data_IF_873102557538
#
_entry.id   IF_873102557538
#
_cell.length_a   1.000
_cell.length_b   1.000
_cell.length_c   1.000
_cell.angle_alpha   90.00
_cell.angle_beta   90.00
_cell.angle_gamma   90.00
#
_symmetry.space_group_name_H-M   'P 1'
#
loop_
_entity.id
_entity.type
_entity.pdbx_description
1 polymer ?
#
# COMPACT_ATOMS: atom_id res chain seq x y z
N UNK A 1 -5.74 -10.18 12.61
CA UNK A 1 -6.39 -11.48 11.35
C UNK A 1 -7.05 -10.56 10.16
N UNK A 2 -6.67 -11.39 8.80
CA UNK A 2 -6.74 -10.34 7.56
C UNK A 2 -7.93 -11.60 7.00
N UNK A 3 -8.74 -11.25 6.48
CA UNK A 3 -9.86 -12.13 5.59
C UNK A 3 -10.13 -11.06 3.98
N UNK A 4 -10.33 -12.33 3.05
CA UNK A 4 -10.34 -11.72 1.27
C UNK A 4 -11.39 -12.74 1.06
N UNK A 5 -11.89 -12.19 -0.34
CA UNK A 5 -12.99 -12.95 -1.56
C UNK A 5 -12.22 -12.42 -2.60
N UNK A 6 -12.05 -12.75 -3.33
CA UNK A 6 -12.12 -12.66 -4.87
C UNK A 6 -13.55 -13.38 -6.06
N UNK A 7 -13.75 -12.46 -6.65
CA UNK A 7 -14.62 -13.11 -7.05
C UNK A 7 -14.94 -12.76 -8.72
N UNK A 8 -14.61 -13.60 -10.21
CA UNK A 8 -14.30 -13.44 -11.60
C UNK A 8 -15.56 -13.47 -12.40
N UNK A 9 -16.10 -12.74 -12.82
CA UNK A 9 -17.54 -12.51 -13.39
C UNK A 9 -16.66 -12.11 -14.88
N UNK A 10 -16.80 -13.21 -16.15
CA UNK A 10 -16.68 -13.25 -17.20
C UNK A 10 -14.83 -12.34 -17.46
N UNK A 11 -14.75 -11.17 -17.79
CA UNK A 11 -13.35 -10.96 -17.45
C UNK A 11 -13.19 -9.63 -16.84
N UNK A 12 -14.23 -9.48 -15.34
CA UNK A 12 -14.09 -8.66 -14.23
C UNK A 12 -13.58 -9.54 -13.09
N UNK A 13 -12.53 -8.77 -12.68
CA UNK A 13 -12.03 -9.00 -11.49
C UNK A 13 -12.35 -8.44 -10.44
N UNK A 14 -13.05 -9.02 -9.27
CA UNK A 14 -13.41 -7.85 -8.15
C UNK A 14 -12.62 -8.74 -6.93
N UNK A 15 -12.29 -7.80 -5.74
CA UNK A 15 -11.43 -8.42 -4.37
C UNK A 15 -12.20 -7.66 -3.35
N UNK A 16 -12.14 -8.14 -2.21
CA UNK A 16 -12.50 -7.47 -0.97
C UNK A 16 -11.75 -8.28 0.07
N UNK A 17 -11.29 -7.56 0.70
CA UNK A 17 -10.01 -7.66 1.83
C UNK A 17 -10.24 -6.78 2.84
N UNK A 18 -10.78 -7.52 4.06
CA UNK A 18 -10.66 -6.85 5.14
C UNK A 18 -9.54 -7.49 6.29
N UNK A 19 -8.54 -6.45 6.66
CA UNK A 19 -7.09 -6.52 7.33
C UNK A 19 -7.45 -5.82 8.86
N UNK A 20 -6.41 -6.44 9.27
CA UNK A 20 -6.98 -6.51 11.11
C UNK A 20 -8.25 -6.03 11.50
N UNK A 21 -9.02 -7.23 11.10
CA UNK A 21 -10.19 -7.28 11.74
C UNK A 21 -9.97 -7.69 13.21
N UNK A 22 -9.20 -7.70 14.27
CA UNK A 22 -9.11 -8.13 14.74
C UNK A 22 -8.71 -6.68 15.99
N UNK A 23 -8.11 -5.91 15.54
CA UNK A 23 -7.39 -4.73 15.77
C UNK A 23 -5.92 -5.63 16.34
N UNK A 24 -5.24 -4.83 15.94
CA UNK A 24 -3.26 -4.93 16.83
C UNK A 24 -3.34 -3.96 17.71
N UNK A 25 -2.91 -4.46 18.79
CA UNK A 25 -1.89 -2.88 20.13
C UNK A 25 -0.67 -3.49 19.99
N UNK A 26 -0.04 -2.48 19.80
CA UNK A 26 1.46 -2.60 20.59
C UNK A 26 1.64 -1.59 21.47
N UNK A 27 1.93 -2.14 22.97
CA UNK A 27 2.66 -1.14 24.02
C UNK A 27 4.05 -0.72 23.95
N UNK A 28 4.35 0.11 23.64
CA UNK A 28 5.65 0.83 23.84
C UNK A 28 5.96 1.18 25.78
N UNK A 29 7.16 0.62 26.36
CA UNK A 29 7.23 0.60 27.88
C UNK A 29 8.50 1.36 27.84
N UNK A 30 9.33 2.09 28.29
CA UNK A 30 10.19 2.62 28.24
C UNK A 30 10.90 2.47 29.79
N UNK A 31 11.84 1.34 29.98
CA UNK A 31 12.27 2.31 31.50
C UNK A 31 13.67 2.42 31.57
N UNK A 32 14.00 3.91 31.30
CA UNK A 32 15.30 4.87 31.41
C UNK A 32 15.10 4.48 32.88
N UNK A 33 17.04 4.83 32.87
CA UNK A 33 17.78 4.94 33.80
C UNK A 33 17.89 6.17 34.50
N UNK A 34 18.18 7.00 35.75
CA UNK A 34 18.53 8.52 35.61
C UNK A 34 19.72 9.28 34.51
N UNK A 35 20.68 8.16 34.55
CA UNK A 35 21.67 9.13 33.52
C UNK A 35 21.14 9.40 31.88
N UNK A 36 20.41 8.73 31.59
CA UNK A 36 19.67 8.54 30.45
C UNK A 36 18.46 9.85 30.63
N UNK A 37 17.62 10.39 31.08
CA UNK A 37 17.09 10.90 31.43
C UNK A 37 18.15 12.14 31.37
N UNK A 38 18.85 12.55 32.13
CA UNK A 38 19.60 13.75 32.27
C UNK A 38 20.33 14.11 30.59
N UNK A 39 20.76 13.28 30.14
CA UNK A 39 20.99 13.52 28.85
C UNK A 39 20.12 13.53 27.86
N UNK A 40 19.11 13.22 27.94
CA UNK A 40 17.81 13.94 27.27
C UNK A 40 17.44 15.47 27.71
N UNK A 41 17.40 14.95 28.69
CA UNK A 41 16.79 16.95 28.97
C UNK A 41 18.16 17.92 28.61
N UNK A 42 19.62 17.32 28.84
CA UNK A 42 20.90 18.22 28.82
C UNK A 42 20.66 18.34 26.99
N UNK A 43 20.60 17.67 26.33
CA UNK A 43 20.29 17.96 24.79
C UNK A 43 18.99 18.70 24.25
N UNK A 44 18.16 18.44 25.08
CA UNK A 44 17.03 18.92 24.58
C UNK A 44 16.15 18.15 23.85
N UNK A 45 16.47 17.09 23.97
CA UNK A 45 15.43 16.10 22.99
C UNK A 45 14.15 15.46 24.25
N UNK A 46 12.51 15.25 23.61
CA UNK A 46 12.38 14.53 24.46
C UNK A 46 12.24 13.16 24.82
N UNK A 47 12.20 13.02 26.41
CA UNK A 47 11.91 11.75 27.04
C UNK A 47 11.05 11.26 26.09
N UNK A 48 11.23 9.54 25.63
CA UNK A 48 10.33 8.80 25.40
C UNK A 48 9.09 8.41 26.11
N UNK A 49 8.11 8.55 26.22
CA UNK A 49 7.07 8.25 26.87
C UNK A 49 6.23 6.63 26.62
N UNK A 50 5.73 6.14 27.40
CA UNK A 50 4.71 5.08 27.19
C UNK A 50 3.36 5.04 26.37
N UNK A 51 3.53 4.49 25.49
CA UNK A 51 2.68 4.35 24.42
C UNK A 51 1.60 3.14 23.74
N UNK A 52 0.62 3.55 23.60
CA UNK A 52 -0.38 2.47 23.14
C UNK A 52 -0.84 2.46 21.42
N UNK A 53 -0.22 1.96 20.52
CA UNK A 53 -0.50 2.00 18.97
C UNK A 53 -1.72 1.19 18.79
N UNK A 54 -2.70 1.46 18.52
CA UNK A 54 -3.75 0.61 18.17
C UNK A 54 -4.11 0.49 16.48
N UNK A 55 -3.74 0.29 15.88
CA UNK A 55 -3.97 -0.58 14.91
C UNK A 55 -5.76 -0.97 14.21
N UNK A 56 -6.66 0.15 13.65
CA UNK A 56 -8.00 -0.42 13.58
C UNK A 56 -8.61 -1.09 12.38
N UNK A 57 -9.62 -1.65 12.13
CA UNK A 57 -9.32 -2.59 10.98
C UNK A 57 -9.75 -1.65 10.15
N UNK A 58 -9.33 -2.45 8.62
CA UNK A 58 -9.61 -1.71 7.35
C UNK A 58 -10.11 -2.71 6.09
N UNK A 59 -11.19 -1.88 5.42
CA UNK A 59 -11.75 -2.47 4.05
C UNK A 59 -10.63 -2.10 2.91
N UNK A 60 -10.76 -3.06 2.33
CA UNK A 60 -9.77 -2.66 1.06
C UNK A 60 -10.90 -3.33 -0.06
N UNK A 61 -11.38 -2.65 -1.51
CA UNK A 61 -12.37 -2.92 -2.70
C UNK A 61 -11.36 -3.01 -3.58
N UNK A 62 -11.24 -3.93 -4.78
CA UNK A 62 -11.07 -3.41 -5.91
C UNK A 62 -11.58 -4.32 -7.29
N UNK A 63 -11.21 -3.13 -7.88
CA UNK A 63 -12.36 -4.03 -9.26
C UNK A 63 -11.11 -3.40 -10.61
N UNK A 64 -10.93 -5.00 -11.28
CA UNK A 64 -10.12 -5.03 -12.56
C UNK A 64 -10.70 -5.79 -13.52
N UNK A 65 -10.45 -5.17 -15.11
CA UNK A 65 -11.12 -5.90 -16.16
C UNK A 65 -9.85 -6.56 -17.29
N UNK A 66 -9.89 -7.26 -17.60
CA UNK A 66 -8.80 -8.09 -18.60
C UNK A 66 -9.38 -7.61 -20.02
N UNK A 67 -8.89 -6.60 -21.02
CA UNK A 67 -8.60 -6.72 -22.22
C UNK A 67 -7.76 -8.13 -22.88
N UNK A 68 -7.82 -8.77 -23.53
CA UNK A 68 -7.39 -9.12 -24.72
C UNK A 68 -6.96 -9.14 -25.87
N UNK A 69 -6.74 -9.14 -26.88
CA UNK A 69 -6.13 -8.66 -28.27
C UNK A 69 -5.06 -9.97 -28.80
N UNK A 70 -4.97 -10.49 -29.14
CA UNK A 70 -4.22 -11.57 -29.81
C UNK A 70 -3.20 -11.90 -28.16
N UNK A 71 -1.66 -11.83 -28.17
CA UNK A 71 -0.73 -12.15 -27.51
C UNK A 71 -0.68 -10.77 -26.02
N UNK A 72 -1.52 -10.13 -26.49
CA UNK A 72 -1.26 -8.54 -25.72
C UNK A 72 -2.56 -8.97 -24.90
N UNK A 73 -2.55 -8.32 -23.45
CA UNK A 73 -3.05 -8.24 -22.04
C UNK A 73 -3.14 -6.66 -21.71
N UNK A 74 -4.45 -6.15 -21.69
CA UNK A 74 -4.41 -5.25 -20.79
C UNK A 74 -5.26 -4.82 -19.76
N UNK A 75 -4.86 -4.87 -18.29
CA UNK A 75 -5.87 -5.06 -17.33
C UNK A 75 -5.61 -3.46 -16.32
N UNK A 76 -6.34 -2.29 -16.65
CA UNK A 76 -6.43 -1.50 -15.44
C UNK A 76 -7.79 -1.92 -14.34
N UNK A 77 -7.14 -1.61 -13.17
CA UNK A 77 -7.51 -1.87 -11.88
C UNK A 77 -7.52 -0.37 -11.15
N UNK A 78 -8.53 -0.42 -10.35
CA UNK A 78 -8.60 0.75 -9.31
C UNK A 78 -9.24 0.02 -8.00
N UNK A 79 -8.82 0.50 -6.88
CA UNK A 79 -8.74 -0.08 -5.29
C UNK A 79 -9.24 1.23 -4.68
N UNK A 80 -9.73 0.84 -3.17
CA UNK A 80 -10.12 1.84 -2.77
C UNK A 80 -9.26 1.47 -1.21
N UNK A 81 -9.00 1.76 -0.62
CA UNK A 81 -8.79 1.40 0.77
C UNK A 81 -9.90 2.42 2.00
N UNK A 82 -10.19 2.26 2.86
CA UNK A 82 -11.41 2.70 3.46
C UNK A 82 -10.76 2.41 4.66
N UNK A 83 -10.78 3.37 5.94
CA UNK A 83 -9.67 3.11 7.16
C UNK A 83 -10.94 3.80 7.65
N UNK A 84 -10.91 2.98 9.22
CA UNK A 84 -12.23 3.80 10.43
C UNK A 84 -10.65 4.39 11.43
N UNK A 85 -9.94 5.05 11.87
CA UNK A 85 -9.00 5.23 12.80
C UNK A 85 -8.99 6.67 12.71
N UNK A 86 -10.20 7.22 11.78
CA UNK A 86 -10.50 8.86 12.07
C UNK A 86 -9.50 9.78 10.36
N UNK A 87 -9.57 10.65 10.85
CA UNK A 87 -9.45 11.27 9.49
C UNK A 87 -8.11 11.95 9.37
N UNK A 88 -7.32 10.88 8.16
CA UNK A 88 -6.63 10.65 7.46
C UNK A 88 -6.28 11.76 6.79
N UNK A 89 -4.46 11.99 6.13
CA UNK A 89 -4.23 13.01 5.12
C UNK A 89 -4.37 12.43 3.79
N UNK A 90 -5.61 11.67 3.41
CA UNK A 90 -5.86 10.93 2.48
C UNK A 90 -6.58 11.74 1.43
N UNK A 91 -7.26 11.41 0.07
CA UNK A 91 -7.75 12.49 -0.74
C UNK A 91 -9.21 12.62 -0.51
N UNK A 92 -10.14 11.93 0.44
CA UNK A 92 -11.09 12.03 1.02
C UNK A 92 -10.80 11.97 2.54
N UNK A 93 -11.21 12.79 3.44
CA UNK A 93 -10.99 13.15 4.58
C UNK A 93 -12.10 12.84 5.43
N UNK A 94 -12.95 12.57 6.11
CA UNK A 94 -13.96 12.32 6.72
C UNK A 94 -13.50 11.43 7.82
N UNK A 95 -14.25 12.47 9.24
CA UNK A 95 -14.76 11.54 10.27
C UNK A 95 -15.80 10.79 10.31
N UNK A 96 -16.01 9.38 10.71
CA UNK A 96 -14.70 8.20 11.37
C UNK A 96 -14.50 7.73 10.25
N UNK A 97 -14.67 7.66 8.68
CA UNK A 97 -13.84 7.17 7.85
C UNK A 97 -13.25 7.98 6.57
N UNK A 98 -11.88 7.45 6.83
CA UNK A 98 -10.84 8.13 5.57
C UNK A 98 -11.04 7.23 3.99
N UNK A 99 -10.84 7.23 3.17
CA UNK A 99 -10.87 6.74 1.61
C UNK A 99 -9.26 7.18 0.86
N UNK A 100 -8.55 6.35 0.93
CA UNK A 100 -7.52 6.31 0.08
C UNK A 100 -7.74 5.02 -1.64
N UNK A 101 -7.95 6.03 -2.57
CA UNK A 101 -8.04 5.06 -3.64
C UNK A 101 -6.73 5.09 -4.26
N UNK A 102 -6.31 4.14 -5.12
CA UNK A 102 -5.38 4.16 -5.92
C UNK A 102 -5.61 3.49 -7.29
N UNK A 103 -4.75 3.45 -7.98
CA UNK A 103 -5.48 2.35 -9.53
C UNK A 103 -3.95 2.12 -10.41
N UNK A 104 -4.39 0.95 -10.80
CA UNK A 104 -2.84 -0.07 -11.60
C UNK A 104 -2.92 -0.35 -13.22
N UNK A 105 -2.10 -0.81 -14.09
CA UNK A 105 -2.13 -1.18 -15.27
C UNK A 105 -1.28 -2.10 -15.06
N UNK A 106 -2.15 -3.11 -15.96
CA UNK A 106 -0.90 -4.35 -16.44
C UNK A 106 -1.08 -4.15 -17.72
N UNK A 107 -0.02 -4.25 -18.23
CA UNK A 107 0.04 -4.62 -19.55
C UNK A 107 0.97 -6.43 -19.79
N UNK A 108 0.49 -7.31 -20.79
CA UNK A 108 1.08 -8.43 -20.36
C UNK A 108 1.32 -9.34 -21.72
N UNK A 109 2.33 -9.72 -22.12
CA UNK A 109 3.07 -9.97 -23.35
C UNK A 109 2.74 -11.75 -23.41
N UNK A 110 1.86 -12.46 -24.31
CA UNK A 110 1.90 -13.71 -23.96
C UNK A 110 1.86 -14.42 -22.66
N UNK A 111 1.27 -14.03 -21.68
CA UNK A 111 0.99 -14.32 -20.82
C UNK A 111 2.45 -15.01 -19.63
N UNK A 112 3.52 -14.18 -20.20
CA UNK A 112 5.24 -14.71 -20.12
C UNK A 112 5.81 -13.70 -19.23
N UNK A 113 5.67 -12.27 -19.90
CA UNK A 113 5.87 -10.96 -19.71
C UNK A 113 5.00 -10.01 -19.39
N UNK A 114 4.94 -9.27 -17.87
CA UNK A 114 4.03 -7.98 -17.58
C UNK A 114 5.28 -6.84 -17.09
N UNK A 115 4.22 -5.82 -17.61
CA UNK A 115 4.88 -4.41 -17.14
C UNK A 115 3.69 -3.86 -16.47
N UNK A 116 4.19 -3.67 -15.11
CA UNK A 116 3.22 -2.84 -14.31
C UNK A 116 3.42 -1.61 -13.70
N UNK A 117 2.32 -0.52 -13.65
CA UNK A 117 2.27 0.65 -13.35
C UNK A 117 1.47 0.78 -12.14
N UNK A 118 1.41 1.65 -11.47
CA UNK A 118 0.78 2.52 -10.29
C UNK A 118 0.68 3.47 -9.85
N UNK A 119 -0.52 4.35 -9.34
CA UNK A 119 -0.93 5.48 -8.70
C UNK A 119 -1.20 5.45 -7.46
N UNK A 120 -0.94 5.51 -6.32
CA UNK A 120 -1.87 5.64 -4.96
C UNK A 120 -0.91 6.58 -4.16
N UNK A 121 -1.21 6.52 -2.96
CA UNK A 121 -1.22 7.37 -1.64
C UNK A 121 -1.11 8.77 -2.05
N UNK A 122 -2.21 9.27 -3.06
CA UNK A 122 -2.84 10.96 -2.39
C UNK A 122 -2.86 11.26 -1.27
N UNK A 123 -2.11 12.17 -1.24
CA UNK A 123 -2.10 12.73 0.05
C UNK A 123 -2.19 14.04 -0.04
N UNK A 124 -3.07 15.13 0.74
CA UNK A 124 -3.19 16.28 0.77
C UNK A 124 -1.83 17.23 2.38
N UNK A 125 -0.67 17.43 1.54
CA UNK A 125 0.20 17.95 2.78
C UNK A 125 -0.01 19.57 2.41
N UNK A 126 0.75 20.47 3.09
CA UNK A 126 0.67 21.77 3.80
C UNK A 126 2.43 22.22 2.39
N UNK A 127 1.83 23.17 1.66
CA UNK A 127 3.41 23.28 1.02
C UNK A 127 4.96 23.75 1.67
N UNK A 128 5.56 23.53 1.46
CA UNK A 128 6.74 24.23 2.14
C UNK A 128 6.75 25.54 2.39
N UNK A 129 6.02 26.56 1.52
CA UNK A 129 6.41 27.33 1.47
C UNK A 129 4.75 28.34 1.16
N UNK A 130 4.17 28.69 1.76
CA UNK A 130 3.09 29.33 1.87
C UNK A 130 2.16 28.51 2.92
N UNK A 131 0.17 28.95 2.62
CA UNK A 131 -0.64 28.29 3.40
C UNK A 131 -1.42 27.65 2.97
N UNK A 132 -1.18 27.12 1.30
CA UNK A 132 -1.85 26.20 0.42
C UNK A 132 -1.55 24.78 0.46
N UNK A 133 -2.63 23.77 0.63
CA UNK A 133 -2.63 22.70 0.32
C UNK A 133 -1.89 22.08 -0.92
N UNK A 134 -0.94 21.29 -1.04
CA UNK A 134 -0.53 20.16 -2.01
C UNK A 134 -0.87 19.34 -2.26
N UNK A 135 -2.01 18.88 -3.80
CA UNK A 135 -1.72 16.73 -3.37
C UNK A 135 -0.86 15.97 -4.04
N UNK A 136 -0.19 15.41 -3.55
CA UNK A 136 1.10 14.59 -3.77
C UNK A 136 0.15 13.08 -4.29
N UNK A 137 0.96 12.09 -4.71
CA UNK A 137 0.66 11.06 -4.96
C UNK A 137 1.95 10.45 -5.18
N UNK A 138 2.39 8.60 -5.04
CA UNK A 138 3.26 7.93 -5.22
C UNK A 138 2.71 6.85 -6.62
N UNK A 139 3.99 6.95 -7.42
CA UNK A 139 3.84 6.43 -8.81
C UNK A 139 4.59 5.62 -8.61
N UNK A 140 4.46 4.09 -8.68
CA UNK A 140 4.71 2.30 -8.83
C UNK A 140 4.88 2.03 -9.92
N UNK A 141 6.25 0.98 -10.06
CA UNK A 141 6.48 0.85 -11.64
C UNK A 141 7.19 -0.90 -11.35
N UNK A 142 7.03 -1.70 -11.94
CA UNK A 142 7.26 -2.81 -12.25
C UNK A 142 7.22 -3.94 -13.19
N UNK A 143 8.03 -4.70 -13.24
CA UNK A 143 7.88 -5.68 -14.47
C UNK A 143 7.99 -7.49 -13.55
N UNK A 144 7.09 -8.24 -14.44
CA UNK A 144 6.92 -9.27 -14.05
C UNK A 144 7.08 -10.61 -15.38
N UNK A 145 8.09 -12.00 -15.12
CA UNK A 145 8.27 -12.52 -16.01
C UNK A 145 7.36 -13.99 -15.11
N UNK A 146 6.32 -14.70 -15.74
CA UNK A 146 5.41 -15.68 -15.45
C UNK A 146 6.30 -17.55 -16.41
N UNK A 147 6.85 -17.71 -16.30
CA UNK A 147 6.77 -18.99 -17.15
C UNK A 147 6.46 -20.38 -16.21
N UNK A 148 6.26 -21.60 -16.91
CA UNK A 148 5.52 -22.81 -16.48
C UNK A 148 5.59 -23.10 -14.88
N UNK A 149 4.09 -22.24 -14.53
CA UNK A 149 4.14 -21.84 -13.12
C UNK A 149 4.92 -21.19 -12.23
N UNK A 150 5.77 -20.95 -12.70
CA UNK A 150 7.12 -19.90 -11.57
C UNK A 150 6.83 -18.55 -12.08
N UNK A 151 6.87 -17.00 -11.44
CA UNK A 151 6.24 -16.35 -11.50
C UNK A 151 7.41 -15.37 -10.46
N UNK A 152 7.90 -14.52 -11.30
CA UNK A 152 9.49 -13.73 -10.85
C UNK A 152 8.65 -11.92 -10.72
N UNK A 153 8.79 -11.33 -9.82
CA UNK A 153 8.26 -9.98 -10.34
C UNK A 153 9.21 -9.28 -9.03
N UNK A 154 9.78 -7.77 -10.25
CA UNK A 154 10.49 -6.86 -8.78
C UNK A 154 9.47 -5.40 -9.92
N UNK A 155 9.19 -5.22 -8.45
CA UNK A 155 8.60 -3.30 -8.79
C UNK A 155 9.74 -2.54 -7.66
N UNK A 156 9.59 -1.22 -8.07
CA UNK A 156 9.94 0.08 -7.97
C UNK A 156 8.76 0.96 -7.01
N UNK A 157 8.25 0.80 -5.04
CA UNK A 157 7.38 1.65 -5.17
C UNK A 157 7.53 2.83 -4.18
N UNK A 158 7.07 3.56 -3.92
CA UNK A 158 7.68 5.05 -3.05
C UNK A 158 8.33 5.71 -4.05
N UNK A 159 8.14 6.26 -5.60
CA UNK A 159 8.89 6.54 -6.41
C UNK A 159 8.75 8.49 -5.61
N UNK A 160 9.30 9.22 -5.55
CA UNK A 160 9.25 10.22 -4.64
C UNK A 160 8.67 10.87 -3.82
N UNK A 161 8.59 9.87 -2.31
CA UNK A 161 7.95 10.01 -1.01
C UNK A 161 8.95 10.87 -0.57
N UNK A 162 8.65 11.49 0.16
CA UNK A 162 9.42 12.47 1.30
C UNK A 162 10.12 11.91 2.51
N UNK A 163 10.05 10.82 2.55
CA UNK A 163 10.17 10.00 3.95
C UNK A 163 12.41 9.84 3.37
N UNK A 164 13.52 9.61 4.05
CA UNK A 164 14.54 9.36 3.88
C UNK A 164 15.19 8.01 2.92
N UNK A 165 14.10 6.95 2.77
CA UNK A 165 14.30 6.58 1.77
C UNK A 165 13.19 7.25 0.05
N UNK A 166 14.13 7.70 -0.63
CA UNK A 166 13.66 7.57 -1.96
C UNK A 166 12.87 6.91 -2.92
N UNK A 167 12.75 5.27 -2.47
CA UNK A 167 12.06 4.48 -3.21
C UNK A 167 12.52 3.37 -2.20
N UNK A 168 11.30 2.49 -2.56
CA UNK A 168 11.35 0.75 -2.07
C UNK A 168 11.65 -0.04 -3.00
N UNK A 169 12.26 -1.38 -2.88
CA UNK A 169 12.48 -2.20 -4.25
C UNK A 169 11.61 -3.67 -3.08
N UNK A 170 11.02 -3.62 -4.16
CA UNK A 170 10.32 -5.47 -3.78
C UNK A 170 10.20 -6.32 -4.38
N UNK A 171 10.67 -7.30 -4.77
CA UNK A 171 10.91 -8.96 -5.24
C UNK A 171 10.04 -9.94 -4.52
N UNK A 172 9.21 -10.37 -5.58
CA UNK A 172 8.44 -11.38 -5.35
C UNK A 172 8.81 -12.61 -6.04
N UNK A 173 8.76 -13.94 -5.58
CA UNK A 173 8.94 -15.15 -5.91
C UNK A 173 7.49 -16.13 -5.69
N UNK A 174 6.56 -16.57 -6.84
CA UNK A 174 5.33 -17.10 -7.03
C UNK A 174 5.69 -18.59 -7.52
N UNK A 175 5.32 -19.72 -6.84
CA UNK A 175 5.37 -21.02 -7.69
C UNK A 175 3.87 -21.52 -7.44
N UNK A 176 3.19 -22.00 -8.56
CA UNK A 176 2.29 -22.61 -8.20
C UNK A 176 2.31 -23.79 -8.88
N UNK A 177 1.95 -25.00 -7.79
CA UNK A 177 1.88 -26.54 -8.08
C UNK A 177 1.07 -27.15 -8.45
N UNK A 178 0.08 -26.09 -8.73
CA UNK A 178 -1.14 -26.95 -9.08
C UNK A 178 -2.01 -26.44 -10.93
N UNK A 179 -0.81 -26.19 -11.47
CA UNK A 179 -1.19 -25.38 -12.74
C UNK A 179 -1.66 -26.55 -14.01
N UNK A 180 -2.31 -27.26 -14.05
CA UNK A 180 -2.41 -27.86 -15.02
C UNK A 180 -2.01 -27.76 -16.34
N UNK A 181 -1.01 -28.95 -16.95
CA UNK A 181 -0.21 -28.73 -17.80
C UNK A 181 -1.20 -28.44 -19.63
#
# INVERSE_FOLDING_TARGET
MDAGAQYLYKKWHFGATLRDVTSTFNAWSYSLNQRTIEVFEQTNNEIPENGLEITLPRLILGAGRLFKVKKFGVQPEVNIDITTDGQRNTLIQSDPFSIDPYMGLELSWNEIVYLRSGLGNFQKIQAEVGSHKVTTFEPNIGIGLSFKGVSIDYALTDIGDNSVALYSNVFSLKIDFNKPK
#
